data_IF_037822493184
#
_entry.id   IF_037822493184
#
_cell.length_a   1.000
_cell.length_b   1.000
_cell.length_c   1.000
_cell.angle_alpha   90.00
_cell.angle_beta   90.00
_cell.angle_gamma   90.00
#
_symmetry.space_group_name_H-M   'P 1'
#
loop_
_entity.id
_entity.type
_entity.pdbx_description
1 polymer ?
#
# COMPACT_ATOMS: atom_id res chain seq x y z
N UNK A 1 32.40 27.03 -19.36
CA UNK A 1 31.59 26.13 -19.52
C UNK A 1 31.13 25.83 -18.15
N UNK A 2 29.45 25.90 -17.32
CA UNK A 2 29.72 25.60 -16.47
C UNK A 2 28.67 24.33 -15.61
N UNK A 3 29.51 23.38 -15.28
CA UNK A 3 28.86 21.82 -15.04
C UNK A 3 28.30 22.27 -13.27
N UNK A 4 27.65 21.66 -13.34
CA UNK A 4 26.32 21.89 -12.23
C UNK A 4 26.42 20.19 -12.07
N UNK A 5 26.97 19.98 -10.49
CA UNK A 5 27.17 19.31 -10.38
C UNK A 5 25.98 18.96 -9.21
N UNK A 6 24.61 17.89 -9.59
CA UNK A 6 23.82 17.49 -8.68
C UNK A 6 23.98 17.09 -7.62
N UNK A 7 23.99 16.74 -6.72
CA UNK A 7 24.69 16.02 -5.22
C UNK A 7 23.27 15.69 -5.02
N UNK A 8 22.86 14.00 -5.46
CA UNK A 8 22.13 13.20 -4.47
C UNK A 8 22.39 12.98 -3.50
N UNK A 9 21.56 13.94 -2.27
CA UNK A 9 21.87 13.76 -1.02
C UNK A 9 21.44 12.23 -0.22
N UNK A 10 22.27 11.06 -0.35
CA UNK A 10 21.52 9.73 0.75
C UNK A 10 21.53 9.70 1.56
N UNK A 11 20.28 10.29 1.96
CA UNK A 11 20.00 9.50 3.68
C UNK A 11 19.84 8.31 4.04
N UNK A 12 20.81 7.99 4.73
CA UNK A 12 20.35 6.46 5.50
C UNK A 12 19.67 6.57 6.58
N UNK A 13 18.03 6.31 6.86
CA UNK A 13 17.47 6.27 7.65
C UNK A 13 17.94 4.71 8.67
N UNK A 14 19.14 5.64 9.67
CA UNK A 14 19.22 4.51 10.85
C UNK A 14 18.48 4.31 11.62
N UNK A 15 17.79 3.27 12.19
CA UNK A 15 17.40 3.17 13.80
C UNK A 15 16.67 4.30 14.85
N UNK A 16 15.17 3.78 14.04
CA UNK A 16 14.40 3.95 14.87
C UNK A 16 13.61 2.90 14.91
N UNK A 17 13.17 1.87 15.95
CA UNK A 17 12.36 0.81 16.44
C UNK A 17 11.64 0.77 15.10
N UNK A 18 11.35 -0.34 14.21
CA UNK A 18 9.98 -0.47 13.04
C UNK A 18 9.19 -1.21 14.59
N UNK A 19 8.17 -0.65 14.80
CA UNK A 19 7.30 -1.59 15.92
C UNK A 19 6.18 -1.92 14.87
N UNK A 20 6.22 -3.08 14.03
CA UNK A 20 5.35 -3.71 13.30
C UNK A 20 4.39 -3.98 14.21
N UNK A 21 2.77 -3.71 14.50
CA UNK A 21 2.10 -3.96 14.59
C UNK A 21 1.54 -5.32 13.78
N UNK A 22 1.93 -6.55 14.74
CA UNK A 22 1.74 -7.58 13.53
C UNK A 22 0.00 -7.95 14.34
N UNK A 23 -1.14 -8.01 13.49
CA UNK A 23 -2.30 -8.69 13.53
C UNK A 23 -1.62 -9.71 12.40
N UNK A 24 -1.38 -11.02 13.12
CA UNK A 24 -2.18 -12.26 11.98
C UNK A 24 -3.56 -12.15 11.79
N UNK A 25 -3.23 -11.87 10.58
CA UNK A 25 -5.32 -11.95 9.99
C UNK A 25 -5.16 -13.80 10.10
N UNK A 26 -5.65 -15.07 10.52
CA UNK A 26 -5.55 -16.29 10.37
C UNK A 26 -6.48 -15.96 9.04
N UNK A 27 -6.18 -16.65 8.45
CA UNK A 27 -7.03 -16.87 6.61
C UNK A 27 -8.16 -17.74 7.26
N UNK A 28 -9.39 -17.29 7.48
CA UNK A 28 -10.43 -17.89 7.53
C UNK A 28 -10.70 -18.39 6.45
N UNK A 29 -10.77 -19.41 5.94
CA UNK A 29 -10.69 -20.88 4.93
C UNK A 29 -12.20 -20.58 4.44
N UNK A 30 -13.10 -20.07 3.71
CA UNK A 30 -13.99 -20.23 3.04
C UNK A 30 -14.95 -21.13 2.32
N UNK A 31 -14.91 -22.19 2.99
CA UNK A 31 -15.79 -23.40 2.41
C UNK A 31 -17.53 -23.45 2.62
N UNK A 32 -17.90 -23.23 1.82
CA UNK A 32 -19.55 -23.14 1.37
C UNK A 32 -20.53 -24.07 2.24
N UNK A 33 -21.20 -23.71 3.03
CA UNK A 33 -22.52 -24.50 2.84
C UNK A 33 -23.70 -24.09 4.19
N UNK A 34 -24.74 -23.56 3.84
CA UNK A 34 -25.92 -23.48 4.53
C UNK A 34 -26.41 -23.23 6.15
N UNK A 35 -27.59 -22.21 5.87
CA UNK A 35 -28.12 -21.63 7.23
C UNK A 35 -29.47 -22.54 7.56
N UNK A 36 -30.38 -21.57 8.52
CA UNK A 36 -30.37 -20.84 9.41
C UNK A 36 -30.76 -21.07 11.12
N UNK A 37 -30.49 -20.35 11.70
CA UNK A 37 -31.37 -20.29 13.19
C UNK A 37 -29.86 -20.97 14.25
N UNK A 38 -29.58 -19.64 15.22
CA UNK A 38 -30.54 -19.21 16.73
C UNK A 38 -29.92 -18.24 17.49
N UNK A 39 -30.20 -17.54 18.32
CA UNK A 39 -30.00 -16.26 19.45
C UNK A 39 -28.78 -16.43 20.30
N UNK A 40 -28.37 -15.31 20.36
CA UNK A 40 -27.42 -14.38 21.29
C UNK A 40 -26.50 -14.90 22.14
N UNK A 41 -25.36 -14.16 22.52
CA UNK A 41 -24.40 -13.77 23.77
C UNK A 41 -23.60 -12.29 23.76
N UNK A 42 -23.78 -11.41 24.33
CA UNK A 42 -22.76 -10.47 24.27
C UNK A 42 -21.82 -11.00 24.97
N UNK A 43 -20.59 -10.39 24.62
CA UNK A 43 -19.02 -10.37 25.32
C UNK A 43 -18.55 -9.21 25.19
N UNK A 44 -18.74 -8.44 26.41
CA UNK A 44 -18.04 -7.12 26.89
C UNK A 44 -16.34 -7.24 26.78
N UNK A 45 -15.29 -7.17 25.54
CA UNK A 45 -14.12 -7.36 25.52
C UNK A 45 -13.71 -6.21 25.64
N UNK A 46 -13.30 -5.12 26.53
CA UNK A 46 -12.25 -4.18 25.89
C UNK A 46 -11.37 -4.18 25.02
N UNK A 47 -11.64 -3.87 23.90
CA UNK A 47 -10.24 -3.28 23.18
C UNK A 47 -10.65 -1.89 23.05
N UNK A 48 -9.11 -1.07 23.20
CA UNK A 48 -8.85 0.21 23.28
C UNK A 48 -9.07 0.11 21.38
N UNK A 49 -9.72 1.43 21.18
CA UNK A 49 -10.26 1.73 19.67
C UNK A 49 -8.72 1.95 18.91
N UNK A 50 -7.99 0.47 18.53
CA UNK A 50 -7.02 0.97 17.15
C UNK A 50 -8.20 1.61 16.12
N UNK A 51 -7.89 3.18 15.94
CA UNK A 51 -8.46 3.72 14.92
C UNK A 51 -8.24 2.67 13.71
N UNK A 52 -9.02 2.10 13.08
CA UNK A 52 -8.71 1.36 11.78
C UNK A 52 -9.09 2.67 11.03
N UNK A 53 -8.39 2.66 9.96
CA UNK A 53 -8.24 3.89 8.74
C UNK A 53 -9.26 3.44 8.16
N UNK A 54 -10.09 5.00 7.56
CA UNK A 54 -11.20 4.88 6.51
C UNK A 54 -10.39 4.47 5.18
N UNK A 55 -11.05 3.61 4.82
CA UNK A 55 -9.97 2.89 3.21
C UNK A 55 -10.87 4.15 2.55
N UNK A 56 -9.94 4.31 1.58
CA UNK A 56 -10.74 5.04 -0.21
C UNK A 56 -11.31 4.09 -1.20
N UNK A 57 -12.24 5.40 -1.44
CA UNK A 57 -12.65 4.40 -3.19
C UNK A 57 -11.28 3.77 -3.88
N UNK A 58 -11.86 3.02 -4.58
CA UNK A 58 -10.26 2.02 -5.38
C UNK A 58 -10.32 3.11 -5.99
N UNK A 59 -9.31 3.05 -6.62
CA UNK A 59 -8.73 3.57 -7.57
C UNK A 59 -7.65 2.56 -9.51
N UNK A 60 -7.96 2.84 -10.34
CA UNK A 60 -8.05 1.68 -11.42
C UNK A 60 -7.11 2.57 -12.25
N UNK A 61 -6.24 1.79 -13.14
CA UNK A 61 -5.70 2.18 -13.91
C UNK A 61 -4.84 0.95 -15.46
N UNK A 62 -5.87 0.65 -16.35
CA UNK A 62 -5.85 -0.37 -17.76
C UNK A 62 -4.89 0.42 -18.60
N UNK A 63 -3.32 -0.07 -18.41
CA UNK A 63 -2.43 -0.04 -19.40
C UNK A 63 -1.46 -0.73 -19.77
N UNK A 64 -1.10 -1.42 -21.08
CA UNK A 64 -0.26 -2.31 -21.86
C UNK A 64 -0.42 -3.58 -21.15
N UNK A 65 -2.28 -3.89 -21.26
CA UNK A 65 -2.49 -4.89 -21.16
C UNK A 65 -2.71 -5.77 -19.52
N UNK A 66 -2.58 -4.69 -18.42
CA UNK A 66 -2.72 -4.85 -17.80
C UNK A 66 -3.24 -3.90 -16.48
N UNK A 67 -4.58 -4.48 -15.83
CA UNK A 67 -5.16 -3.56 -14.70
C UNK A 67 -4.69 -3.88 -13.55
N UNK A 68 -4.45 -2.79 -12.99
CA UNK A 68 -4.05 -2.16 -11.94
C UNK A 68 -4.83 -1.67 -11.18
N UNK A 69 -5.77 -2.00 -9.61
CA UNK A 69 -6.09 -1.27 -8.96
C UNK A 69 -5.60 -0.82 -7.28
N UNK A 70 -6.17 0.15 -6.85
CA UNK A 70 -5.33 0.09 -5.79
C UNK A 70 -6.54 1.32 -4.92
N UNK A 71 -6.46 0.40 -3.54
CA UNK A 71 -7.01 1.13 -1.96
C UNK A 71 -6.10 1.55 -1.69
N UNK A 72 -6.35 2.87 -0.57
CA UNK A 72 -5.34 3.44 0.32
C UNK A 72 -6.53 3.28 2.00
N UNK A 73 -5.98 2.62 2.96
CA UNK A 73 -6.26 2.35 4.24
C UNK A 73 -5.29 3.99 4.77
N UNK A 74 -6.09 4.85 5.29
CA UNK A 74 -5.18 6.13 6.20
C UNK A 74 -5.18 5.60 7.24
N UNK A 75 -4.06 5.16 7.49
CA UNK A 75 -3.46 5.59 9.11
C UNK A 75 -3.32 6.85 9.82
N UNK A 76 -4.10 6.76 11.08
CA UNK A 76 -3.67 7.74 11.66
C UNK A 76 -3.45 8.80 11.60
N UNK A 77 -3.99 10.40 12.18
CA UNK A 77 -3.18 11.56 11.10
C UNK A 77 -1.76 12.15 11.47
N UNK A 78 -1.31 10.84 12.63
CA UNK A 78 0.22 11.37 12.71
C UNK A 78 1.06 10.13 12.09
N UNK A 79 0.44 9.08 11.81
CA UNK A 79 1.35 7.97 11.25
C UNK A 79 2.30 8.09 10.11
N UNK A 80 3.85 7.98 10.65
CA UNK A 80 4.54 7.74 9.87
C UNK A 80 4.31 6.76 8.80
N UNK A 81 3.27 5.74 8.44
CA UNK A 81 3.10 4.81 7.94
C UNK A 81 1.85 4.74 7.31
N UNK A 82 1.63 4.08 6.08
CA UNK A 82 0.30 4.39 5.30
C UNK A 82 0.25 2.55 4.41
N UNK A 83 -1.01 2.35 4.64
CA UNK A 83 -1.12 0.58 3.85
C UNK A 83 -1.84 1.00 2.58
N UNK A 84 -1.56 0.23 1.58
CA UNK A 84 -2.04 0.35 0.37
C UNK A 84 -2.71 -1.53 -0.20
N UNK A 85 -3.12 -1.82 -0.34
CA UNK A 85 -3.78 -2.60 -1.25
C UNK A 85 -3.72 -2.58 -2.55
N UNK A 86 -2.93 -3.32 -3.33
CA UNK A 86 -2.52 -3.00 -4.53
C UNK A 86 -3.02 -4.34 -5.68
N UNK A 87 -3.39 -4.71 -6.76
CA UNK A 87 -3.85 -5.75 -7.45
C UNK A 87 -3.80 -5.92 -8.91
N UNK A 88 -3.10 -6.60 -9.18
CA UNK A 88 -2.70 -6.44 -10.82
C UNK A 88 -3.37 -7.68 -10.84
N UNK A 89 -3.97 -7.92 -12.49
CA UNK A 89 -4.79 -8.54 -13.85
C UNK A 89 -3.99 -8.36 -15.27
N UNK A 90 -4.14 -10.01 -15.41
CA UNK A 90 -3.98 -9.76 -16.80
C UNK A 90 -3.37 -10.83 -17.20
N UNK A 91 -3.70 -11.12 -18.75
CA UNK A 91 -3.84 -12.23 -19.45
C UNK A 91 -2.61 -13.06 -20.36
N UNK A 92 -1.21 -12.20 -20.19
CA UNK A 92 -0.28 -12.36 -21.48
C UNK A 92 1.20 -12.27 -20.36
N UNK A 93 1.13 -11.80 -19.58
CA UNK A 93 2.62 -11.61 -18.60
C UNK A 93 2.47 -11.98 -17.45
N UNK A 94 3.15 -13.06 -16.84
CA UNK A 94 3.62 -13.45 -15.51
C UNK A 94 4.43 -12.78 -14.27
N UNK A 95 3.51 -12.21 -13.67
CA UNK A 95 3.79 -11.10 -12.65
C UNK A 95 4.31 -11.74 -11.18
N UNK A 96 5.10 -13.17 -11.21
CA UNK A 96 5.41 -13.79 -9.70
C UNK A 96 6.70 -13.21 -9.38
N UNK A 97 7.91 -12.52 -10.54
CA UNK A 97 8.93 -11.73 -10.24
C UNK A 97 8.68 -10.40 -9.81
N UNK A 98 7.07 -9.89 -9.74
CA UNK A 98 6.59 -8.25 -9.24
C UNK A 98 7.64 -8.28 -8.10
N UNK A 99 8.53 -7.07 -7.92
CA UNK A 99 8.62 -6.80 -6.42
C UNK A 99 8.32 -5.93 -6.23
N UNK A 100 6.77 -5.50 -5.09
CA UNK A 100 6.59 -4.17 -5.00
C UNK A 100 7.18 -3.50 -4.00
N UNK A 101 8.59 -3.76 -3.35
CA UNK A 101 9.54 -3.02 -2.26
C UNK A 101 10.20 -2.31 -3.59
N UNK A 102 10.82 -2.96 -4.37
CA UNK A 102 11.40 -1.94 -5.57
C UNK A 102 10.58 -1.38 -6.12
N UNK A 103 9.54 -1.82 -6.86
CA UNK A 103 9.16 -1.10 -7.91
C UNK A 103 7.91 -0.14 -6.99
N UNK A 104 7.25 0.29 -5.58
CA UNK A 104 7.02 1.58 -5.52
C UNK A 104 7.39 2.60 -5.06
N UNK A 105 6.91 3.37 -5.10
CA UNK A 105 7.54 4.73 -5.02
C UNK A 105 6.35 5.51 -4.23
N UNK A 106 6.26 6.47 -3.28
CA UNK A 106 5.71 7.52 -2.97
C UNK A 106 6.04 8.95 -3.44
N UNK A 107 4.79 9.78 -3.41
CA UNK A 107 5.12 11.45 -3.67
C UNK A 107 3.97 11.85 -2.65
N UNK A 108 4.38 13.07 -2.11
CA UNK A 108 3.55 13.98 -1.18
C UNK A 108 3.43 15.35 -2.19
N UNK A 109 2.26 15.81 -2.24
CA UNK A 109 2.05 17.00 -3.68
C UNK A 109 3.35 17.00 -4.71
N UNK A 110 3.55 16.28 -5.47
CA UNK A 110 4.31 15.21 -6.44
C UNK A 110 5.42 15.36 -6.48
N UNK A 111 5.82 15.55 -5.38
CA UNK A 111 7.48 15.50 -5.29
C UNK A 111 7.97 14.26 -4.69
N UNK A 112 8.94 13.07 -5.14
CA UNK A 112 9.00 11.89 -4.57
C UNK A 112 9.71 11.82 -3.07
N UNK A 113 9.20 11.30 -1.99
CA UNK A 113 9.87 11.44 -0.72
C UNK A 113 10.52 10.26 -0.49
N UNK A 114 11.87 10.50 0.69
CA UNK A 114 12.28 8.90 0.92
C UNK A 114 11.52 8.05 1.74
N UNK A 115 10.89 6.66 1.31
CA UNK A 115 9.98 5.43 1.61
C UNK A 115 10.53 4.16 1.53
N UNK A 116 10.48 3.30 2.56
CA UNK A 116 10.12 2.55 2.60
C UNK A 116 9.14 1.22 2.70
N UNK A 117 9.00 0.64 1.57
CA UNK A 117 8.05 -0.01 1.41
C UNK A 117 8.59 -1.70 1.73
N UNK A 118 6.90 -2.32 2.68
CA UNK A 118 7.17 -3.61 3.15
C UNK A 118 5.77 -4.46 2.47
N UNK A 119 6.12 -5.74 1.63
CA UNK A 119 4.79 -6.58 1.16
C UNK A 119 4.75 -6.70 2.72
N UNK A 120 3.47 -6.60 3.61
CA UNK A 120 3.07 -7.18 4.46
C UNK A 120 1.98 -8.40 4.25
N UNK A 121 1.14 -8.39 3.24
CA UNK A 121 0.77 -10.11 2.46
C UNK A 121 1.05 -9.77 1.14
N UNK A 122 0.69 -10.95 0.72
CA UNK A 122 0.68 -11.30 -1.08
C UNK A 122 -0.04 -12.35 -1.09
N UNK A 123 -0.48 -12.15 -2.39
CA UNK A 123 -1.78 -13.56 -2.19
C UNK A 123 -2.11 -13.58 -3.92
N UNK A 124 -2.03 -14.42 -4.81
CA UNK A 124 -1.80 -14.87 -6.15
C UNK A 124 -0.59 -15.29 -6.66
N UNK A 125 -0.61 -15.61 -8.18
CA UNK A 125 0.28 -16.24 -8.75
C UNK A 125 0.09 -15.91 -10.50
N UNK A 126 0.90 -16.24 -11.26
CA UNK A 126 0.97 -16.03 -12.41
C UNK A 126 0.53 -14.72 -12.75
N UNK A 127 -0.55 -14.82 -13.31
CA UNK A 127 -1.05 -13.48 -14.29
C UNK A 127 -2.26 -12.42 -13.68
N UNK A 128 -2.32 -12.89 -11.98
CA UNK A 128 -3.12 -12.60 -10.98
C UNK A 128 -2.57 -12.18 -10.03
N UNK A 129 -1.87 -10.84 -9.45
CA UNK A 129 -0.88 -10.81 -8.25
C UNK A 129 -1.69 -9.29 -7.06
N UNK A 130 -2.10 -10.28 -6.00
CA UNK A 130 -2.25 -8.81 -5.29
C UNK A 130 -1.58 -8.78 -3.81
N UNK A 131 -0.94 -7.72 -3.49
CA UNK A 131 -0.80 -7.57 -2.08
C UNK A 131 -1.06 -6.04 -1.49
N UNK A 132 -0.94 -6.56 0.17
CA UNK A 132 -0.76 -5.12 0.77
C UNK A 132 0.56 -4.61 0.73
N UNK A 133 0.80 -3.78 0.82
CA UNK A 133 1.59 -2.96 1.39
C UNK A 133 1.76 -2.21 2.11
N UNK A 134 3.04 -1.87 3.25
CA UNK A 134 3.24 -0.99 3.97
C UNK A 134 4.08 -0.06 4.15
N UNK A 135 4.12 1.86 2.91
CA UNK A 135 4.68 2.32 3.38
C UNK A 135 4.88 3.22 3.94
N UNK A 136 6.39 3.83 4.42
CA UNK A 136 6.87 3.75 6.01
C UNK A 136 7.29 5.21 5.53
N UNK A 137 7.39 6.69 6.04
CA UNK A 137 7.82 7.89 5.57
C UNK A 137 8.11 8.67 6.69
N UNK A 138 9.13 9.62 7.26
CA UNK A 138 8.72 10.36 7.61
C UNK A 138 7.87 11.38 8.01
N UNK A 139 7.68 11.84 6.20
CA UNK A 139 7.03 13.23 5.58
C UNK A 139 5.60 12.60 5.84
N UNK A 140 5.14 11.73 5.45
CA UNK A 140 3.85 10.92 6.57
C UNK A 140 3.20 11.02 7.25
N UNK A 141 4.10 11.56 8.29
CA UNK A 141 3.49 11.87 10.13
C UNK A 141 3.46 13.25 9.75
N UNK A 142 3.74 14.17 8.82
CA UNK A 142 3.47 15.75 8.63
C UNK A 142 2.63 16.13 7.94
N UNK A 143 1.69 14.95 7.54
CA UNK A 143 0.53 15.11 6.12
C UNK A 143 -0.65 16.06 6.67
N UNK A 144 -0.83 17.12 6.01
CA UNK A 144 -2.08 18.07 6.35
C UNK A 144 -3.39 17.83 5.77
N UNK A 145 -4.30 17.94 6.03
CA UNK A 145 -5.43 17.92 4.98
C UNK A 145 -5.57 18.82 3.68
N UNK A 146 -5.78 18.13 3.08
CA UNK A 146 -5.71 18.41 1.61
C UNK A 146 -4.21 18.17 0.69
N UNK A 147 -3.20 17.29 1.30
CA UNK A 147 -1.77 16.89 0.88
C UNK A 147 -2.42 16.22 -0.12
N UNK A 148 -1.55 16.31 -1.49
CA UNK A 148 -1.72 14.99 -2.16
C UNK A 148 -0.96 14.21 -1.89
N UNK A 149 -1.22 12.42 -1.86
CA UNK A 149 -0.52 11.41 -1.83
C UNK A 149 -0.66 10.52 -2.83
N UNK A 150 0.15 10.36 -3.77
CA UNK A 150 0.33 9.03 -4.59
C UNK A 150 1.27 8.03 -4.49
N UNK A 151 0.75 6.81 -4.44
CA UNK A 151 1.64 6.00 -4.93
C UNK A 151 1.75 6.00 -6.69
N UNK A 152 3.17 5.29 -6.72
CA UNK A 152 3.81 5.77 -8.01
C UNK A 152 4.06 3.91 -7.91
N UNK A 153 3.56 3.14 -9.26
CA UNK A 153 3.83 1.37 -9.21
C UNK A 153 4.79 1.88 -10.63
N UNK A 154 5.98 1.16 -10.34
CA UNK A 154 6.88 1.29 -11.64
C UNK A 154 7.22 0.10 -12.37
N UNK A 155 8.26 -0.10 -13.75
CA UNK A 155 8.35 -1.01 -14.28
C UNK A 155 7.66 -2.31 -14.58
N UNK A 156 5.81 -1.86 -14.08
CA UNK A 156 4.83 -3.00 -14.72
C UNK A 156 4.52 -2.73 -16.46
N UNK A 157 5.53 -4.11 -17.32
CA UNK A 157 4.90 -4.92 -18.28
C UNK A 157 5.10 -3.36 -19.19
N UNK A 158 6.06 -2.95 -19.93
CA UNK A 158 6.28 -2.35 -20.92
C UNK A 158 5.68 -0.76 -20.24
N UNK A 159 4.92 -0.77 -19.52
CA UNK A 159 4.17 0.66 -18.43
C UNK A 159 5.74 0.69 -17.56
N UNK A 160 6.31 1.74 -17.75
CA UNK A 160 7.24 2.44 -17.06
C UNK A 160 6.99 3.07 -15.84
N UNK A 161 5.72 3.67 -15.71
CA UNK A 161 4.83 4.34 -14.32
C UNK A 161 3.48 4.16 -14.36
N UNK A 162 2.56 4.51 -12.95
CA UNK A 162 1.68 4.79 -13.05
C UNK A 162 1.63 5.21 -11.78
N UNK A 163 0.47 6.15 -11.09
CA UNK A 163 0.52 6.91 -10.37
C UNK A 163 -1.20 7.19 -9.86
N UNK A 164 -0.93 6.75 -8.49
CA UNK A 164 -2.51 6.79 -8.19
C UNK A 164 -2.40 7.76 -6.43
N UNK A 165 -3.14 8.35 -6.95
CA UNK A 165 -3.38 9.77 -6.48
C UNK A 165 -4.45 10.56 -5.38
N UNK A 166 -4.09 10.11 -4.45
CA UNK A 166 -5.35 11.00 -3.26
C UNK A 166 -5.22 12.19 -2.59
N UNK A 167 -6.46 12.71 -1.78
CA UNK A 167 -6.03 14.05 -1.14
C UNK A 167 -6.59 13.44 0.01
N UNK A 168 -5.14 13.85 0.95
CA UNK A 168 -5.42 13.18 2.42
C UNK A 168 -6.22 13.92 3.40
#
# INVERSE_FOLDING_TARGET
MKVRVLAAALIIILGAGVWWGLQTVEATQNQAQQAPNTTSINNSGSSSPSVAGSESAPLFDTQGGVDVTVTWEKEGSNSSMQKFAVSMSNHMTNLDDFDFTENTELKISGTTVPAVVKVLNKSGEGHHVSAEIGVQSTDLSELKPGSQVTLVIKNLVRVPMRNFTWVY
#
